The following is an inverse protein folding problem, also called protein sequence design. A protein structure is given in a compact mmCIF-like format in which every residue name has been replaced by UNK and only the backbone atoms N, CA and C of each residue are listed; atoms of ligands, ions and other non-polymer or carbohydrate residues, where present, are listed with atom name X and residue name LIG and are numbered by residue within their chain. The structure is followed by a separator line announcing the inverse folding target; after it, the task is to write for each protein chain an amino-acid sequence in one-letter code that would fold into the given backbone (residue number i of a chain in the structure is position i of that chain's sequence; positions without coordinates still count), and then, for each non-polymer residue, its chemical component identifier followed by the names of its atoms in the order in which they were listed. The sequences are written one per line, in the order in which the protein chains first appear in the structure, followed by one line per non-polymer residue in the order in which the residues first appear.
data_IF_773614099177
#
_entry.id   IF_773614099177
#
_cell.length_a   1.000
_cell.length_b   1.000
_cell.length_c   1.000
_cell.angle_alpha   90.00
_cell.angle_beta   90.00
_cell.angle_gamma   90.00
#
_symmetry.space_group_name_H-M   'P 1'
#
loop_
_entity.id
_entity.type
_entity.pdbx_description
1 polymer ?
#
# COMPACT_ATOMS: atom_id res chain seq x y z
N UNK A 1 -23.02 9.96 -12.31
CA UNK A 1 -22.06 8.77 -12.40
C UNK A 1 -21.26 8.75 -11.09
N UNK A 2 -20.90 9.52 -10.43
CA UNK A 2 -20.38 9.62 -9.28
C UNK A 2 -21.12 8.67 -7.87
N UNK A 3 -22.33 9.21 -7.43
CA UNK A 3 -22.98 8.74 -6.48
C UNK A 3 -22.82 6.75 -6.37
N UNK A 4 -23.13 6.68 -7.94
CA UNK A 4 -22.73 4.78 -8.29
C UNK A 4 -21.38 3.96 -7.47
N UNK A 5 -20.24 5.09 -8.09
CA UNK A 5 -19.08 4.59 -7.85
C UNK A 5 -18.93 4.49 -6.27
N UNK A 6 -19.30 6.02 -5.65
CA UNK A 6 -19.16 6.07 -4.05
C UNK A 6 -19.77 5.03 -3.27
N UNK A 7 -21.10 4.33 -3.66
CA UNK A 7 -21.72 3.14 -3.28
C UNK A 7 -20.82 1.62 -3.45
N UNK A 8 -20.49 2.14 -4.45
CA UNK A 8 -19.52 0.81 -4.88
C UNK A 8 -17.85 0.52 -3.42
N UNK A 9 -17.81 1.82 -3.60
CA UNK A 9 -16.55 1.78 -2.58
C UNK A 9 -17.27 1.71 -1.28
N UNK A 10 -18.23 2.42 -1.04
CA UNK A 10 -18.41 2.16 0.61
C UNK A 10 -18.93 0.61 0.74
N UNK A 11 -20.07 -0.19 -0.21
CA UNK A 11 -20.00 -1.52 -0.30
C UNK A 11 -18.17 -2.32 0.11
N UNK A 12 -17.60 -2.62 -1.18
CA UNK A 12 -16.30 -2.83 -1.04
C UNK A 12 -15.54 -2.62 0.61
N UNK A 13 -15.68 -1.43 1.23
CA UNK A 13 -14.94 -1.14 2.27
C UNK A 13 -15.58 -1.79 3.22
N UNK A 14 -17.28 -2.23 3.43
CA UNK A 14 -17.65 -2.75 4.67
C UNK A 14 -17.66 -4.46 4.13
N UNK A 15 -17.19 -5.04 2.90
CA UNK A 15 -16.57 -6.08 2.83
C UNK A 15 -14.91 -6.36 3.66
N UNK A 16 -14.13 -5.27 3.53
CA UNK A 16 -12.55 -5.07 3.90
C UNK A 16 -13.30 -5.58 5.55
N UNK A 17 -13.85 -4.70 5.99
CA UNK A 17 -14.17 -4.12 7.59
C UNK A 17 -14.29 -5.94 8.21
N UNK A 18 -14.64 -7.07 7.46
CA UNK A 18 -14.78 -8.29 7.73
C UNK A 18 -13.46 -9.14 8.04
N UNK A 19 -12.18 -8.55 7.81
CA UNK A 19 -11.35 -8.89 8.14
C UNK A 19 -10.48 -8.33 9.53
N UNK A 20 -9.38 -8.99 10.39
CA UNK A 20 -8.97 -8.17 11.35
C UNK A 20 -7.50 -7.62 10.78
N UNK A 21 -7.23 -8.49 9.80
CA UNK A 21 -5.75 -7.56 8.75
C UNK A 21 -5.91 -7.58 7.12
N UNK A 22 -5.62 -6.95 6.85
CA UNK A 22 -5.39 -6.92 5.43
C UNK A 22 -4.09 -6.37 5.09
N UNK A 23 -3.69 -7.03 4.03
CA UNK A 23 -2.16 -6.98 3.14
C UNK A 23 -2.53 -6.64 1.99
N UNK A 24 -1.47 -5.73 1.74
CA UNK A 24 -1.39 -4.26 0.49
C UNK A 24 -0.07 -4.56 -0.08
N UNK A 25 -0.06 -5.60 -0.29
CA UNK A 25 1.68 -6.12 -1.41
C UNK A 25 1.95 -5.03 -2.48
N UNK A 26 2.85 -4.64 -2.47
CA UNK A 26 4.16 -4.14 -3.49
C UNK A 26 3.56 -2.58 -4.00
N UNK A 27 2.74 -2.05 -3.11
CA UNK A 27 2.60 -0.34 -3.15
C UNK A 27 3.84 0.24 -3.70
N UNK A 28 3.47 1.36 -5.03
CA UNK A 28 3.97 1.76 -5.47
C UNK A 28 5.19 1.36 -6.95
N UNK A 29 4.91 0.17 -7.32
CA UNK A 29 5.26 -0.93 -8.68
C UNK A 29 4.23 -0.12 -9.63
N UNK A 30 3.41 0.18 -9.46
CA UNK A 30 2.30 0.54 -11.11
C UNK A 30 1.85 1.96 -10.74
N UNK A 31 1.96 2.62 -12.16
CA UNK A 31 1.10 3.98 -12.34
C UNK A 31 -0.17 4.15 -12.05
N UNK A 32 -0.72 4.93 -10.93
CA UNK A 32 -2.27 4.91 -10.56
C UNK A 32 -2.90 5.51 -11.35
N UNK A 33 -4.07 5.97 -11.52
CA UNK A 33 -4.72 7.01 -11.85
C UNK A 33 -5.16 7.65 -11.03
N UNK A 34 -5.72 9.13 -10.91
CA UNK A 34 -5.98 9.98 -9.34
C UNK A 34 -7.24 9.20 -8.95
N UNK A 35 -8.27 8.92 -9.89
CA UNK A 35 -9.38 7.87 -9.39
C UNK A 35 -8.90 6.81 -8.08
N UNK A 36 -7.96 6.33 -8.73
CA UNK A 36 -7.40 4.56 -7.57
C UNK A 36 -6.62 5.15 -6.72
N UNK A 37 -6.14 6.32 -6.82
CA UNK A 37 -5.15 6.48 -5.87
C UNK A 37 -6.31 7.39 -4.75
N UNK A 38 -7.26 8.12 -4.67
CA UNK A 38 -8.02 8.36 -3.67
C UNK A 38 -9.24 6.95 -3.09
N UNK A 39 -9.43 6.13 -4.13
CA UNK A 39 -10.05 5.03 -3.60
C UNK A 39 -8.95 4.72 -2.70
N UNK A 40 -7.67 4.08 -3.29
CA UNK A 40 -6.74 3.67 -1.91
C UNK A 40 -6.48 4.70 -0.76
N UNK A 41 -6.42 5.76 -0.65
CA UNK A 41 -6.35 7.00 0.24
C UNK A 41 -7.72 6.78 1.46
N UNK A 42 -8.80 6.44 0.44
CA UNK A 42 -9.94 6.16 1.38
C UNK A 42 -9.88 4.89 1.84
N UNK A 43 -8.99 3.46 2.02
CA UNK A 43 -9.36 2.66 2.23
C UNK A 43 -7.81 2.91 3.55
N UNK A 44 -7.37 3.47 3.24
CA UNK A 44 -6.20 3.43 4.29
C UNK A 44 -6.83 4.47 5.49
N UNK A 45 -7.60 5.72 4.80
CA UNK A 45 -8.10 6.22 5.89
C UNK A 45 -9.23 5.65 6.50
N UNK A 46 -10.11 4.74 6.35
CA UNK A 46 -10.97 4.09 6.94
C UNK A 46 -10.60 2.90 7.65
N UNK A 47 -9.37 2.38 7.50
CA UNK A 47 -8.95 1.53 7.90
C UNK A 47 -8.04 1.58 9.48
N UNK A 48 -7.60 3.07 9.24
CA UNK A 48 -7.27 3.41 10.19
C UNK A 48 -8.11 4.22 11.72
N UNK A 49 -7.10 3.21 12.38
CA UNK A 49 -7.48 3.07 14.04
C UNK A 49 -8.39 1.74 14.31
N UNK A 50 -9.08 1.19 13.09
CA UNK A 50 -10.71 0.11 12.90
C UNK A 50 -9.96 -0.61 12.44
N UNK A 51 -8.94 -1.33 12.22
CA UNK A 51 -7.71 -2.48 12.49
C UNK A 51 -6.59 -2.96 11.34
N UNK A 52 -5.80 -3.84 11.63
CA UNK A 52 -4.52 -3.96 11.18
C UNK A 52 -4.44 -3.81 9.85
N UNK A 53 -3.80 -3.41 8.99
CA UNK A 53 -2.63 -2.98 8.10
C UNK A 53 -1.34 -3.51 7.61
N UNK A 54 -0.94 -4.60 6.80
CA UNK A 54 0.74 -5.02 6.63
C UNK A 54 0.76 -4.25 5.01
N UNK A 55 1.70 -3.32 4.62
CA UNK A 55 1.73 -2.77 3.34
C UNK A 55 3.26 -2.99 3.35
N UNK A 56 3.52 -4.01 2.16
CA UNK A 56 5.23 -3.97 1.55
C UNK A 56 4.98 -3.01 0.53
N UNK A 57 5.97 -1.95 0.30
CA UNK A 57 6.92 -1.75 -0.98
C UNK A 57 8.55 -1.39 -0.98
N UNK A 58 8.78 -0.93 -2.20
CA UNK A 58 9.84 -1.17 -2.30
C UNK A 58 9.88 0.59 -2.56
N UNK A 59 9.60 1.29 -2.36
CA UNK A 59 9.51 2.93 -2.51
C UNK A 59 9.61 3.53 -1.12
N UNK A 60 10.59 3.75 -0.62
CA UNK A 60 10.98 4.56 0.59
C UNK A 60 9.57 5.48 0.89
N UNK A 61 9.23 6.42 1.91
CA UNK A 61 7.98 6.64 1.97
C UNK A 61 8.21 8.68 1.52
N UNK A 62 9.77 8.80 0.80
CA UNK A 62 9.88 10.48 0.63
C UNK A 62 9.58 10.25 -0.67
N UNK A 63 9.51 8.47 -1.25
CA UNK A 63 8.73 8.83 -2.89
C UNK A 63 7.56 8.59 -3.36
N UNK A 64 6.18 8.42 -2.11
CA UNK A 64 4.88 7.94 -2.14
C UNK A 64 4.29 9.40 -2.81
N UNK A 65 5.08 10.16 -3.32
CA UNK A 65 4.14 11.47 -3.74
C UNK A 65 3.86 11.25 -5.36
N UNK A 66 5.28 9.91 -5.68
CA UNK A 66 4.60 8.95 -7.25
C UNK A 66 3.27 8.10 -7.04
N UNK A 67 2.82 8.08 -5.49
CA UNK A 67 1.61 7.04 -5.50
C UNK A 67 0.53 7.69 -5.31
N UNK A 68 0.56 8.48 -4.92
CA UNK A 68 -0.71 9.58 -4.51
C UNK A 68 -0.94 11.25 -5.43
N UNK A 69 0.50 11.80 -5.62
CA UNK A 69 0.62 12.40 -6.70
C UNK A 69 0.53 14.01 -6.32
N UNK A 70 0.04 13.76 -4.94
CA UNK A 70 0.08 15.46 -4.34
C UNK A 70 0.59 15.20 -3.01
N UNK A 71 1.81 16.41 -2.79
CA UNK A 71 2.26 16.17 -1.40
C UNK A 71 1.10 16.52 -0.11
N UNK A 72 0.72 17.05 0.29
CA UNK A 72 -0.30 16.72 1.13
C UNK A 72 -1.04 15.88 1.18
N UNK A 73 -1.82 15.34 -0.04
CA UNK A 73 -2.64 13.82 0.19
C UNK A 73 -1.45 12.48 0.70
N UNK A 74 -0.16 12.98 -0.09
CA UNK A 74 0.56 11.92 0.56
C UNK A 74 1.15 11.79 1.93
N UNK A 75 1.39 13.21 2.17
CA UNK A 75 1.91 13.06 3.72
C UNK A 75 0.63 13.20 4.92
N UNK A 76 -0.58 12.83 4.21
CA UNK A 76 -1.79 12.49 5.56
C UNK A 76 -2.06 11.07 5.01
N UNK A 77 -1.97 10.84 3.86
CA UNK A 77 -1.83 9.02 4.08
C UNK A 77 -0.49 8.67 5.11
N UNK A 78 0.68 8.81 4.57
CA UNK A 78 2.11 8.14 5.29
C UNK A 78 1.60 8.43 6.97
N UNK A 79 1.25 9.92 7.11
CA UNK A 79 0.79 10.10 8.89
C UNK A 79 -0.27 9.08 9.55
N UNK A 80 -1.45 8.47 8.68
CA UNK A 80 -1.83 7.83 9.43
C UNK A 80 -1.40 6.42 9.00
N UNK A 81 -0.87 6.28 8.25
CA UNK A 81 0.20 4.96 8.44
C UNK A 81 0.55 4.51 9.20
N UNK A 82 1.53 5.37 9.38
CA UNK A 82 2.95 5.66 10.61
C UNK A 82 2.32 5.68 12.07
N UNK A 83 1.58 6.59 12.06
CA UNK A 83 0.84 6.93 13.80
C UNK A 83 0.80 5.34 14.69
N UNK A 84 0.17 4.54 13.98
CA UNK A 84 0.15 3.25 14.89
C UNK A 84 0.63 1.95 13.71
N UNK A 85 2.01 2.10 13.64
CA UNK A 85 3.31 1.17 12.96
C UNK A 85 4.40 0.49 13.17
N UNK A 86 4.62 -0.81 12.96
CA UNK A 86 5.92 -1.54 13.20
C UNK A 86 6.99 -1.00 11.64
N UNK A 87 7.38 0.09 11.50
CA UNK A 87 8.05 -0.29 9.85
C UNK A 87 9.26 -0.97 10.08
N UNK A 88 9.43 -1.73 9.10
CA UNK A 88 10.50 -3.09 9.07
C UNK A 88 11.29 -2.43 7.57
N UNK A 89 12.05 -1.97 7.41
CA UNK A 89 13.12 -1.34 6.26
C UNK A 89 14.17 -2.83 6.15
N UNK A 90 13.82 -3.73 4.77
CA UNK A 90 14.29 -4.53 4.30
C UNK A 90 15.79 -4.14 3.40
N UNK A 91 16.86 -3.98 3.87
CA UNK A 91 18.08 -3.67 2.81
C UNK A 91 18.76 -4.88 2.85
N UNK A 92 18.21 -5.87 1.91
CA UNK A 92 18.70 -6.74 2.24
C UNK A 92 19.12 -7.60 0.65
N UNK A 93 20.07 -8.56 0.44
CA UNK A 93 20.04 -8.99 -1.32
C UNK A 93 18.81 -10.13 -1.49
N UNK A 94 18.38 -9.45 -2.70
CA UNK A 94 17.76 -10.09 -3.60
C UNK A 94 17.61 -11.73 -3.09
N UNK A 95 16.67 -12.49 -2.63
CA UNK A 95 16.87 -13.80 -2.42
C UNK A 95 16.64 -14.74 -4.04
N UNK A 96 15.67 -14.14 -4.64
CA UNK A 96 15.67 -14.59 -6.01
C UNK A 96 16.99 -14.99 -6.99
N UNK A 97 18.03 -13.54 -6.24
CA UNK A 97 19.29 -13.76 -7.49
C UNK A 97 20.12 -14.25 -6.84
N UNK A 98 19.99 -14.53 -4.95
CA UNK A 98 21.16 -15.78 -4.34
C UNK A 98 20.72 -17.15 -5.18
N UNK A 99 19.05 -17.32 -5.30
CA UNK A 99 19.03 -18.78 -5.96
C UNK A 99 19.73 -18.79 -7.11
N UNK A 100 19.16 -17.95 -8.02
CA UNK A 100 19.32 -17.93 -9.47
C UNK A 100 21.82 -18.04 -9.24
N UNK A 101 22.03 -17.18 -8.34
CA UNK A 101 23.18 -17.57 -8.60
C UNK A 101 23.90 -19.03 -8.62
N UNK A 102 23.03 -19.43 -7.53
CA UNK A 102 23.42 -21.00 -6.71
C UNK A 102 23.34 -21.85 -8.22
N UNK A 103 22.32 -22.23 -9.06
CA UNK A 103 21.98 -22.82 -10.14
C UNK A 103 22.76 -22.80 -11.13
N UNK A 104 23.48 -21.33 -11.38
CA UNK A 104 23.79 -21.44 -12.13
C UNK A 104 25.89 -21.84 -12.21
N UNK A 105 26.19 -22.13 -10.57
CA UNK A 105 27.35 -22.38 -10.47
C UNK A 105 27.67 -24.50 -10.60
N UNK A 106 25.79 -25.03 -10.29
CA UNK A 106 26.08 -26.18 -10.38
C UNK A 106 25.93 -27.07 -11.81
N UNK A 107 26.26 -26.18 -13.02
CA UNK A 107 26.13 -26.44 -14.20
C UNK A 107 27.33 -26.01 -14.79
#
# INVERSE_FOLDING_TARGET
MNAKKELEVERALKKMDKFDAVLIDDIGYVQYTREEMEVLFTFLAHRYERGSLMITSNLPFSKWEQIFKDPMTTAAAIDRIVHHSVILELNLESYRMEVARKQMKED
#
